data_IF_765022153331
#
_entry.id   IF_765022153331
#
_cell.length_a   1.000
_cell.length_b   1.000
_cell.length_c   1.000
_cell.angle_alpha   90.00
_cell.angle_beta   90.00
_cell.angle_gamma   90.00
#
_symmetry.space_group_name_H-M   'P 1'
#
loop_
_entity.id
_entity.type
_entity.pdbx_description
1 polymer ?
#
# COMPACT_ATOMS: atom_id res chain seq x y z
N UNK A 1 -4.12 11.91 -32.17
CA UNK A 1 -4.76 12.92 -31.37
C UNK A 1 -3.20 13.93 -31.85
N UNK A 2 -3.44 15.54 -32.71
CA UNK A 2 -2.59 16.47 -32.78
C UNK A 2 -1.73 16.77 -32.09
N UNK A 3 -0.66 17.03 -31.67
CA UNK A 3 0.57 17.90 -30.36
C UNK A 3 -0.83 19.16 -30.07
N UNK A 4 -1.20 19.76 -31.27
CA UNK A 4 -1.86 21.28 -30.59
C UNK A 4 -3.63 20.92 -30.18
N UNK A 5 -3.95 19.80 -30.49
CA UNK A 5 -5.71 19.57 -29.94
C UNK A 5 -5.38 18.95 -28.38
N UNK A 6 -3.83 18.14 -27.55
CA UNK A 6 -3.20 17.78 -26.52
C UNK A 6 -2.92 19.31 -25.70
N UNK A 7 -2.32 20.09 -26.26
CA UNK A 7 -1.98 21.58 -26.03
C UNK A 7 -3.56 22.43 -25.59
N UNK A 8 -4.39 22.46 -26.08
CA UNK A 8 -5.86 22.89 -25.96
C UNK A 8 -6.31 21.90 -25.20
N UNK A 9 -6.34 21.05 -24.88
CA UNK A 9 -7.17 20.21 -23.90
C UNK A 9 -6.67 20.42 -22.61
N UNK A 10 -5.20 20.67 -22.75
CA UNK A 10 -4.38 21.03 -21.51
C UNK A 10 -4.55 22.38 -20.73
N UNK A 11 -5.30 23.20 -21.65
CA UNK A 11 -5.16 24.69 -21.43
C UNK A 11 -7.10 24.20 -20.76
N UNK A 12 -7.44 24.01 -20.85
CA UNK A 12 -8.74 23.82 -20.23
C UNK A 12 -8.64 22.80 -19.07
N UNK A 13 -8.53 21.87 -19.03
CA UNK A 13 -7.95 21.54 -17.55
C UNK A 13 -7.19 22.14 -16.09
N UNK A 14 -6.27 23.21 -17.03
CA UNK A 14 -6.03 24.14 -16.04
C UNK A 14 -6.16 25.05 -15.56
N UNK A 15 -7.93 25.43 -16.20
CA UNK A 15 -8.80 26.45 -16.24
C UNK A 15 -7.81 28.07 -16.80
N UNK A 16 -7.00 27.79 -18.19
CA UNK A 16 -7.05 28.87 -18.78
C UNK A 16 -7.36 28.88 -20.08
N UNK A 17 -8.31 28.27 -20.67
CA UNK A 17 -9.46 28.25 -21.54
C UNK A 17 -10.92 27.57 -21.15
N UNK A 18 -12.16 28.03 -21.66
CA UNK A 18 -12.91 27.73 -21.14
C UNK A 18 -13.50 26.45 -22.21
N UNK A 19 -14.07 25.79 -22.13
CA UNK A 19 -15.06 24.67 -22.62
C UNK A 19 -15.44 24.91 -24.59
N UNK A 20 -16.38 26.32 -24.22
CA UNK A 20 -16.50 27.13 -25.40
C UNK A 20 -15.25 26.96 -26.48
N UNK A 21 -14.11 27.95 -26.38
CA UNK A 21 -13.34 28.57 -26.73
C UNK A 21 -12.68 27.07 -27.46
N UNK A 22 -12.29 25.52 -26.83
CA UNK A 22 -11.86 24.75 -27.15
C UNK A 22 -12.57 24.49 -28.39
N UNK A 23 -13.62 24.20 -27.87
CA UNK A 23 -14.44 23.59 -29.21
C UNK A 23 -14.66 24.29 -30.50
N UNK A 24 -14.42 25.80 -30.22
CA UNK A 24 -14.35 26.73 -31.07
C UNK A 24 -13.16 26.51 -32.17
N UNK A 25 -11.91 26.12 -31.39
CA UNK A 25 -10.60 25.95 -31.74
C UNK A 25 -9.97 24.58 -32.33
N UNK A 26 -11.17 23.82 -32.04
CA UNK A 26 -10.84 22.19 -32.25
C UNK A 26 -11.57 21.91 -34.28
N UNK A 27 -12.51 22.96 -33.57
CA UNK A 27 -13.32 22.78 -35.05
C UNK A 27 -12.75 23.51 -36.13
N UNK A 28 -11.62 24.62 -35.83
CA UNK A 28 -10.31 25.11 -36.74
C UNK A 28 -9.54 24.10 -37.06
N UNK A 29 -9.17 23.10 -36.06
CA UNK A 29 -8.32 21.90 -36.52
C UNK A 29 -9.05 20.93 -37.05
N UNK A 30 -10.42 20.76 -37.53
CA UNK A 30 -11.57 20.14 -38.38
C UNK A 30 -11.93 18.70 -37.04
N UNK A 31 -11.96 19.22 -36.35
CA UNK A 31 -12.53 18.44 -35.31
C UNK A 31 -13.92 18.40 -35.25
N UNK A 32 -15.11 17.79 -35.15
CA UNK A 32 -16.07 17.70 -35.31
C UNK A 32 -16.07 18.16 -33.74
N UNK A 33 -17.56 18.93 -33.48
CA UNK A 33 -18.29 19.60 -32.16
C UNK A 33 -18.21 18.11 -30.89
N UNK A 34 -19.09 17.03 -31.76
CA UNK A 34 -19.32 15.80 -30.78
C UNK A 34 -17.89 15.09 -29.65
N UNK A 35 -17.11 15.28 -31.10
CA UNK A 35 -15.82 14.79 -31.05
C UNK A 35 -14.80 15.69 -29.92
N UNK A 36 -14.84 16.83 -30.75
CA UNK A 36 -14.11 17.53 -29.06
C UNK A 36 -15.16 17.53 -27.80
N UNK A 37 -15.64 17.42 -27.34
CA UNK A 37 -16.74 17.41 -26.47
C UNK A 37 -15.92 16.41 -25.77
N UNK A 38 -16.15 14.70 -26.18
CA UNK A 38 -15.84 13.96 -25.65
C UNK A 38 -14.24 13.94 -25.52
N UNK A 39 -13.44 14.24 -26.04
CA UNK A 39 -11.75 14.44 -25.97
C UNK A 39 -12.34 15.09 -24.69
N UNK A 40 -12.86 16.06 -24.39
CA UNK A 40 -12.79 17.23 -22.96
C UNK A 40 -13.34 16.08 -21.81
N UNK A 41 -14.16 15.27 -22.29
CA UNK A 41 -14.60 14.92 -20.94
C UNK A 41 -13.36 13.11 -20.73
N UNK A 42 -12.66 12.88 -21.31
CA UNK A 42 -11.44 11.98 -21.61
C UNK A 42 -10.69 12.53 -20.73
N UNK A 43 -10.73 14.40 -21.21
CA UNK A 43 -8.94 14.69 -20.44
C UNK A 43 -9.63 15.42 -19.12
N UNK A 44 -11.26 15.50 -18.69
CA UNK A 44 -11.44 16.43 -17.65
C UNK A 44 -11.11 15.43 -16.37
N UNK A 45 -9.95 14.84 -15.97
CA UNK A 45 -9.20 14.40 -14.84
C UNK A 45 -9.82 15.23 -13.92
N UNK A 46 -11.03 15.54 -13.37
CA UNK A 46 -11.03 16.32 -12.33
C UNK A 46 -9.85 17.04 -11.38
N UNK A 47 -9.12 18.01 -11.14
CA UNK A 47 -8.28 18.05 -10.15
C UNK A 47 -8.68 17.36 -8.66
N UNK A 48 -8.00 16.61 -8.36
CA UNK A 48 -7.82 16.18 -6.63
C UNK A 48 -8.74 17.48 -6.41
N UNK A 49 -9.70 17.40 -5.51
CA UNK A 49 -9.96 18.09 -4.53
C UNK A 49 -9.84 18.01 -2.70
N UNK A 50 -9.24 18.53 -2.17
CA UNK A 50 -8.54 17.83 -1.38
C UNK A 50 -9.99 17.63 -0.13
N UNK A 51 -10.22 16.60 0.74
CA UNK A 51 -11.21 16.13 1.41
C UNK A 51 -12.80 15.68 0.56
N UNK A 52 -13.72 15.36 1.22
CA UNK A 52 -14.72 14.73 0.90
C UNK A 52 -15.00 13.18 1.19
N UNK A 53 -16.14 12.50 1.08
CA UNK A 53 -16.33 11.41 1.23
C UNK A 53 -16.17 10.55 0.44
N UNK A 54 -15.39 9.41 0.06
CA UNK A 54 -15.46 8.40 -0.46
C UNK A 54 -16.59 6.87 -0.16
N UNK A 55 -17.31 6.81 -1.18
CA UNK A 55 -17.81 5.04 -0.33
C UNK A 55 -17.16 4.27 -1.60
N UNK A 56 -17.00 3.44 -1.39
CA UNK A 56 -16.49 2.12 -1.37
C UNK A 56 -17.55 0.69 -1.17
N UNK A 57 -18.02 0.66 -2.41
CA UNK A 57 -18.63 -1.00 -2.47
C UNK A 57 -18.49 -2.04 -2.51
N UNK A 58 -17.89 -3.07 -1.53
CA UNK A 58 -17.33 -4.10 -1.91
C UNK A 58 -17.81 -5.64 -1.45
N UNK A 59 -17.81 -6.45 -2.16
CA UNK A 59 -18.19 -7.78 -1.72
C UNK A 59 -17.13 -8.84 -0.78
N UNK A 60 -18.00 -9.69 -0.84
CA UNK A 60 -17.17 -10.79 0.34
C UNK A 60 -17.44 -10.39 1.73
N UNK A 61 -18.17 -9.32 2.66
CA UNK A 61 -18.19 -9.07 3.78
C UNK A 61 -19.00 -10.50 4.82
N UNK A 62 -17.88 -10.67 5.54
CA UNK A 62 -18.49 -12.12 6.30
C UNK A 62 -18.88 -11.45 8.09
N UNK A 63 -19.81 -11.94 9.03
CA UNK A 63 -20.11 -11.65 10.25
C UNK A 63 -19.05 -12.09 11.53
N UNK A 64 -17.59 -12.51 10.49
CA UNK A 64 -16.79 -12.86 10.89
C UNK A 64 -15.62 -12.35 10.78
N UNK A 65 -15.84 -10.98 9.79
CA UNK A 65 -14.54 -9.84 9.77
C UNK A 65 -14.35 -9.06 11.31
N UNK A 66 -13.07 -8.52 10.98
CA UNK A 66 -12.51 -8.24 11.94
C UNK A 66 -11.26 -7.42 11.92
N UNK A 67 -10.88 -6.01 12.46
CA UNK A 67 -10.23 -5.42 12.22
C UNK A 67 -8.65 -5.87 12.69
N UNK A 68 -8.37 -6.57 13.44
CA UNK A 68 -7.44 -7.26 13.40
C UNK A 68 -6.58 -7.81 12.34
N UNK A 69 -5.71 -7.32 11.92
CA UNK A 69 -4.86 -8.07 10.71
C UNK A 69 -4.25 -9.64 10.45
N UNK A 70 -4.44 -10.24 11.76
CA UNK A 70 -3.89 -11.19 11.68
C UNK A 70 -5.47 -12.31 11.13
N UNK A 71 -6.81 -12.01 11.73
CA UNK A 71 -7.56 -12.32 11.58
C UNK A 71 -8.61 -12.04 9.76
N UNK A 72 -8.07 -11.35 9.09
CA UNK A 72 -8.51 -10.93 8.05
C UNK A 72 -8.79 -11.15 6.80
N UNK A 73 -9.99 -12.48 7.18
CA UNK A 73 -10.61 -13.74 6.45
C UNK A 73 -11.33 -13.86 4.96
N UNK A 74 -11.36 -12.25 4.80
CA UNK A 74 -12.15 -11.62 3.46
C UNK A 74 -11.82 -10.07 2.78
N UNK A 75 -12.37 -10.20 1.55
CA UNK A 75 -11.60 -8.78 0.77
C UNK A 75 -11.67 -7.61 1.71
N UNK A 76 -12.91 -7.85 2.79
CA UNK A 76 -13.65 -5.97 3.30
C UNK A 76 -12.44 -5.83 4.20
N UNK A 77 -12.06 -6.78 5.29
CA UNK A 77 -11.33 -6.36 6.42
C UNK A 77 -9.60 -6.48 5.59
N UNK A 78 -9.53 -7.21 4.21
CA UNK A 78 -8.31 -6.63 3.53
C UNK A 78 -7.94 -5.16 3.16
N UNK A 79 -9.10 -4.67 2.56
CA UNK A 79 -9.12 -3.74 2.12
C UNK A 79 -9.50 -2.27 3.07
N UNK A 80 -9.55 -2.41 4.27
CA UNK A 80 -9.94 -1.93 5.40
C UNK A 80 -8.52 -1.97 5.70
N UNK A 81 -7.41 -3.06 6.42
CA UNK A 81 -6.08 -3.03 6.95
C UNK A 81 -5.34 -2.00 6.18
N UNK A 82 -4.96 -2.09 4.65
CA UNK A 82 -4.79 -1.76 3.51
C UNK A 82 -4.98 -0.06 3.57
N UNK A 83 -6.34 0.35 4.14
CA UNK A 83 -6.77 1.76 4.24
C UNK A 83 -6.51 2.47 5.56
N UNK A 84 -5.65 1.89 7.00
CA UNK A 84 -5.09 2.12 8.26
C UNK A 84 -3.68 1.77 8.23
N UNK A 85 -3.06 0.58 7.69
CA UNK A 85 -1.87 0.69 8.05
C UNK A 85 -1.05 -0.33 6.97
N UNK A 86 0.56 0.32 7.32
CA UNK A 86 1.38 -0.43 5.72
C UNK A 86 2.25 -1.92 6.37
N UNK A 87 2.21 -2.92 5.34
CA UNK A 87 3.35 -3.58 5.62
C UNK A 87 5.34 -3.43 5.33
N UNK A 88 5.58 -3.86 5.47
CA UNK A 88 7.09 -3.66 5.21
C UNK A 88 7.33 -3.47 3.76
N UNK A 89 7.17 -4.05 2.84
CA UNK A 89 6.99 -4.10 1.34
C UNK A 89 5.47 -4.22 0.92
N UNK A 90 5.45 -3.79 -0.16
CA UNK A 90 4.14 -3.40 -1.61
C UNK A 90 4.55 -4.60 -2.52
N UNK A 91 3.73 -5.05 -2.98
CA UNK A 91 3.75 -5.48 -4.75
C UNK A 91 3.04 -5.32 -5.26
N UNK A 92 4.00 -4.25 -6.37
CA UNK A 92 3.11 -3.52 -7.17
C UNK A 92 2.26 -4.27 -8.00
N UNK A 93 1.32 -3.75 -8.33
CA UNK A 93 -0.09 -4.36 -8.61
C UNK A 93 -0.05 -4.26 -10.52
N UNK A 94 1.12 -3.32 -11.43
CA UNK A 94 1.39 -3.67 -12.13
C UNK A 94 2.38 -4.46 -12.90
N UNK A 95 3.08 -4.74 -12.31
CA UNK A 95 4.10 -5.68 -12.81
C UNK A 95 4.66 -6.42 -11.66
N UNK A 96 4.11 -6.83 -10.31
CA UNK A 96 4.46 -7.92 -9.80
C UNK A 96 5.42 -7.96 -8.79
N UNK A 97 6.54 -6.56 -8.68
CA UNK A 97 7.54 -6.66 -8.27
C UNK A 97 6.88 -6.13 -6.55
N UNK A 98 8.12 -6.61 -5.84
CA UNK A 98 7.88 -5.99 -4.20
C UNK A 98 8.94 -4.70 -4.67
N UNK A 99 8.14 -3.65 -4.37
CA UNK A 99 8.80 -2.56 -3.93
C UNK A 99 8.82 -1.80 -2.27
N UNK A 100 9.43 -1.17 -1.71
CA UNK A 100 9.72 -0.29 -0.64
C UNK A 100 8.13 0.62 -0.28
N UNK A 101 7.63 -0.39 1.24
CA UNK A 101 6.71 0.61 1.86
C UNK A 101 6.99 1.37 3.12
N UNK A 102 6.77 0.02 4.43
CA UNK A 102 7.11 0.73 5.62
C UNK A 102 8.83 0.50 5.96
N UNK A 103 9.30 -0.20 5.13
CA UNK A 103 10.68 -0.80 4.67
C UNK A 103 10.75 0.46 3.15
N UNK A 104 12.05 0.83 3.79
CA UNK A 104 12.78 1.77 2.58
C UNK A 104 13.77 1.40 1.73
N UNK A 105 14.02 0.59 2.11
CA UNK A 105 15.11 -0.61 1.23
C UNK A 105 15.21 -1.69 2.10
N UNK A 106 15.96 -2.99 1.55
CA UNK A 106 16.52 -4.06 2.09
C UNK A 106 17.76 -4.19 1.31
N UNK A 107 18.37 -5.41 2.50
CA UNK A 107 20.01 -6.26 1.33
C UNK A 107 19.70 -7.32 2.43
N UNK A 108 20.22 -8.19 1.28
CA UNK A 108 19.95 -9.71 1.38
C UNK A 108 21.72 -10.18 1.17
N UNK A 109 22.28 -10.87 2.04
CA UNK A 109 23.20 -12.56 2.31
C UNK A 109 23.26 -12.83 0.36
N UNK A 110 24.47 -13.29 -0.16
CA UNK A 110 24.78 -13.75 -0.72
C UNK A 110 24.08 -15.05 -1.17
N UNK A 111 23.38 -15.90 -0.24
CA UNK A 111 22.88 -16.97 -0.09
C UNK A 111 21.23 -16.66 0.18
N UNK A 112 21.32 -15.65 0.28
CA UNK A 112 19.48 -15.46 0.93
C UNK A 112 19.28 -15.64 2.07
N UNK A 113 20.47 -16.23 3.31
CA UNK A 113 19.97 -16.33 4.80
C UNK A 113 19.45 -15.19 5.39
N UNK A 114 20.35 -14.41 5.12
CA UNK A 114 20.24 -12.92 6.45
C UNK A 114 19.61 -12.04 5.22
N UNK A 115 18.91 -11.11 6.25
CA UNK A 115 18.29 -9.98 5.17
C UNK A 115 18.05 -8.99 6.24
N UNK A 116 18.37 -7.56 5.81
CA UNK A 116 18.42 -6.32 6.90
C UNK A 116 17.10 -5.22 6.00
N UNK A 117 15.68 -5.39 6.70
CA UNK A 117 15.00 -4.41 6.10
C UNK A 117 15.42 -3.16 6.91
N UNK A 118 15.51 -1.81 6.33
CA UNK A 118 15.52 -0.68 7.13
C UNK A 118 14.65 -0.45 6.99
N UNK A 119 14.02 0.52 8.31
CA UNK A 119 12.67 0.86 8.84
C UNK A 119 12.87 2.53 8.51
N UNK A 120 12.17 3.06 7.51
CA UNK A 120 11.89 4.18 7.07
C UNK A 120 11.78 5.11 8.25
N UNK A 121 13.10 6.28 8.18
CA UNK A 121 12.80 7.31 9.33
C UNK A 121 11.70 8.55 9.62
N UNK A 122 11.13 8.40 10.48
CA UNK A 122 10.56 9.89 10.69
C UNK A 122 9.00 9.76 10.52
N UNK A 123 8.67 8.28 10.15
CA UNK A 123 7.49 8.03 9.98
C UNK A 123 6.41 7.62 11.81
N UNK A 124 5.54 8.27 12.24
CA UNK A 124 4.79 7.49 13.13
C UNK A 124 3.68 7.09 12.66
N UNK A 125 2.72 6.12 13.90
CA UNK A 125 1.47 5.73 13.82
C UNK A 125 0.63 7.03 13.84
N UNK A 126 -0.62 6.89 13.49
CA UNK A 126 -1.76 7.67 13.54
C UNK A 126 -2.53 8.36 14.88
N UNK A 127 -2.01 7.38 16.41
CA UNK A 127 -1.45 7.62 17.58
C UNK A 127 -0.37 8.50 17.77
N UNK A 128 0.85 9.34 17.14
CA UNK A 128 1.48 10.23 17.21
C UNK A 128 3.21 9.33 17.82
N UNK A 129 3.13 7.84 18.01
CA UNK A 129 3.98 7.17 18.31
C UNK A 129 5.32 6.90 17.11
N UNK A 130 6.58 7.20 17.17
CA UNK A 130 7.03 7.06 15.87
C UNK A 130 7.73 5.57 15.99
N UNK A 131 6.96 4.85 14.77
CA UNK A 131 7.71 3.65 13.92
C UNK A 131 9.35 3.22 14.11
N UNK A 132 8.85 2.08 15.06
CA UNK A 132 10.07 1.31 15.05
C UNK A 132 10.44 0.06 14.45
N UNK A 133 11.78 -0.22 14.45
CA UNK A 133 12.09 -1.87 14.28
C UNK A 133 11.37 -2.97 15.47
N UNK A 134 11.19 -2.35 16.27
CA UNK A 134 11.32 -3.24 17.89
C UNK A 134 9.43 -3.14 16.92
N UNK A 135 8.70 -2.76 16.71
CA UNK A 135 7.50 -2.67 16.30
C UNK A 135 6.87 -3.40 15.26
N UNK A 136 7.88 -3.51 14.04
CA UNK A 136 7.99 -4.43 12.89
C UNK A 136 8.26 -5.92 13.72
N UNK A 137 9.04 -6.07 14.01
CA UNK A 137 9.39 -7.30 15.21
C UNK A 137 8.37 -7.94 16.13
N UNK A 138 7.93 -6.90 16.67
CA UNK A 138 6.77 -7.42 17.81
C UNK A 138 5.76 -7.93 17.19
N UNK A 139 5.23 -7.28 15.68
CA UNK A 139 3.95 -7.34 14.92
C UNK A 139 4.17 -8.54 14.07
N UNK A 140 5.50 -8.88 13.70
CA UNK A 140 5.84 -10.00 13.33
C UNK A 140 5.81 -12.06 14.02
N UNK A 141 5.85 -11.41 15.44
CA UNK A 141 6.08 -12.35 16.56
C UNK A 141 4.87 -12.54 16.88
N UNK A 142 3.80 -11.70 16.71
CA UNK A 142 2.44 -12.09 17.24
C UNK A 142 1.75 -12.97 16.07
N UNK A 143 2.15 -12.84 14.71
CA UNK A 143 2.00 -13.69 14.15
C UNK A 143 2.09 -15.19 14.01
N UNK A 144 3.40 -15.65 14.63
CA UNK A 144 4.20 -16.78 15.03
C UNK A 144 4.34 -17.46 15.29
N UNK A 145 3.76 -17.05 16.95
CA UNK A 145 3.15 -17.96 17.88
C UNK A 145 2.43 -19.26 17.26
N UNK A 146 2.82 -20.15 17.65
CA UNK A 146 2.17 -21.68 17.33
C UNK A 146 0.99 -21.90 18.02
N UNK A 147 0.17 -20.86 18.67
CA UNK A 147 -1.35 -21.10 19.14
C UNK A 147 -2.27 -19.94 18.32
N UNK A 148 -1.29 -19.33 17.37
CA UNK A 148 -1.83 -18.20 16.56
C UNK A 148 -3.00 -18.53 15.86
N UNK A 149 -3.79 -18.03 15.63
CA UNK A 149 -5.36 -17.93 14.68
C UNK A 149 -4.65 -16.91 13.41
N UNK A 150 -3.86 -16.30 13.25
CA UNK A 150 -3.08 -15.34 11.85
C UNK A 150 -3.66 -16.49 11.23
N UNK A 151 -4.00 -15.88 9.52
CA UNK A 151 -3.74 -16.24 8.36
C UNK A 151 -2.24 -15.99 7.91
N UNK A 152 -1.43 -15.37 7.99
CA UNK A 152 0.00 -15.56 7.95
C UNK A 152 0.84 -16.63 8.72
N UNK A 153 0.06 -17.23 10.01
CA UNK A 153 1.34 -18.13 10.48
C UNK A 153 1.73 -19.23 9.83
N UNK A 154 1.14 -19.65 8.32
CA UNK A 154 2.32 -20.43 7.46
C UNK A 154 3.14 -19.59 7.16
N UNK A 155 2.83 -18.40 6.93
CA UNK A 155 4.26 -17.86 6.30
C UNK A 155 5.42 -17.51 7.27
N UNK A 156 5.04 -17.15 8.28
CA UNK A 156 5.59 -16.90 9.04
C UNK A 156 6.89 -18.32 9.98
N UNK A 157 6.21 -19.66 9.98
CA UNK A 157 6.75 -20.77 10.44
C UNK A 157 7.53 -21.16 8.94
N UNK A 158 6.90 -20.79 7.66
CA UNK A 158 7.95 -20.55 6.74
C UNK A 158 9.84 -20.63 6.68
N UNK A 159 9.46 -18.61 7.42
CA UNK A 159 10.53 -18.00 7.65
C UNK A 159 11.05 -18.59 8.56
N UNK A 160 10.51 -19.24 9.52
CA UNK A 160 11.20 -19.29 10.98
C UNK A 160 10.93 -17.96 11.79
N UNK A 161 11.63 -17.88 13.02
CA UNK A 161 11.43 -17.05 14.39
C UNK A 161 12.12 -16.41 14.64
N UNK A 162 13.67 -16.29 13.54
CA UNK A 162 15.19 -15.81 14.12
C UNK A 162 15.03 -14.34 13.35
N UNK A 163 14.21 -13.57 13.37
CA UNK A 163 14.16 -11.99 13.52
C UNK A 163 14.52 -10.99 14.59
N UNK A 164 15.00 -9.92 14.26
CA UNK A 164 15.04 -8.66 15.34
C UNK A 164 14.86 -7.82 15.10
N UNK A 165 14.78 -6.79 16.02
CA UNK A 165 15.48 -5.51 15.92
C UNK A 165 16.88 -5.17 16.00
N UNK A 166 17.55 -4.33 14.96
CA UNK A 166 18.77 -3.73 15.20
C UNK A 166 19.14 -2.56 14.46
N UNK A 167 18.55 -1.70 15.46
CA UNK A 167 18.54 -0.11 15.51
C UNK A 167 17.62 0.40 14.84
N UNK A 168 17.78 1.05 13.61
CA UNK A 168 16.69 0.76 12.49
C UNK A 168 16.04 0.23 11.48
N UNK A 169 17.07 -1.40 11.57
CA UNK A 169 16.75 -2.56 10.88
C UNK A 169 16.06 -3.55 11.51
N UNK A 170 15.16 -4.50 10.67
CA UNK A 170 14.65 -5.98 11.03
C UNK A 170 15.59 -6.69 10.41
N UNK A 171 16.35 -7.00 11.28
CA UNK A 171 17.06 -8.34 10.62
C UNK A 171 16.57 -9.47 10.57
N UNK A 172 16.99 -10.85 9.86
CA UNK A 172 15.89 -11.98 9.60
C UNK A 172 17.55 -12.89 9.28
N UNK A 173 17.76 -13.77 9.92
CA UNK A 173 18.43 -15.28 9.54
C UNK A 173 17.67 -16.18 9.34
N UNK A 174 17.63 -16.92 8.20
CA UNK A 174 16.78 -18.01 7.74
C UNK A 174 17.78 -19.12 7.98
N UNK A 175 17.61 -20.23 8.15
CA UNK A 175 17.93 -21.69 8.30
C UNK A 175 18.04 -22.17 6.92
N UNK A 176 17.48 -21.82 6.08
CA UNK A 176 17.42 -22.35 4.29
C UNK A 176 17.48 -20.85 3.78
N UNK A 177 18.10 -20.26 2.64
CA UNK A 177 18.26 -19.20 2.27
C UNK A 177 16.68 -19.18 1.19
N UNK A 178 16.30 -17.58 0.97
CA UNK A 178 15.27 -17.57 0.40
C UNK A 178 15.04 -16.13 -0.09
N UNK A 179 14.93 -16.33 -1.42
CA UNK A 179 15.23 -14.91 -2.06
C UNK A 179 13.30 -14.31 -2.61
N UNK A 180 12.55 -14.54 -1.74
CA UNK A 180 11.12 -14.54 -2.15
C UNK A 180 11.00 -13.52 -0.49
N UNK A 181 11.32 -13.63 -0.04
CA UNK A 181 11.02 -13.15 1.52
C UNK A 181 10.89 -11.83 1.68
N UNK A 182 10.69 -10.67 0.44
CA UNK A 182 10.20 -9.80 0.40
C UNK A 182 8.62 -9.58 0.17
N UNK A 183 8.63 -10.38 -0.59
CA UNK A 183 6.91 -10.95 -1.17
C UNK A 183 6.22 -11.64 0.10
N UNK A 184 7.01 -12.21 0.60
CA UNK A 184 6.48 -12.50 1.88
C UNK A 184 6.00 -12.00 2.85
N UNK A 185 6.92 -10.82 2.71
CA UNK A 185 6.35 -9.90 3.96
C UNK A 185 5.34 -8.74 3.31
N UNK A 186 4.99 -8.84 2.47
CA UNK A 186 4.18 -8.00 1.92
C UNK A 186 2.42 -8.44 2.37
N UNK A 187 2.36 -9.67 2.72
CA UNK A 187 0.95 -10.16 3.29
C UNK A 187 0.30 -9.42 3.80
N UNK A 188 -0.58 -8.68 3.69
CA UNK A 188 -1.84 -7.67 4.30
C UNK A 188 -2.51 -8.21 5.56
N UNK A 189 -2.27 -9.54 6.25
CA UNK A 189 -2.15 -10.05 7.59
C UNK A 189 -1.16 -8.71 8.14
N UNK A 190 0.14 -9.01 7.82
CA UNK A 190 1.29 -8.46 8.55
C UNK A 190 1.63 -6.87 8.34
N UNK A 191 0.68 -6.35 8.71
CA UNK A 191 0.74 -5.05 9.15
C UNK A 191 1.40 -4.95 10.20
N UNK A 192 2.03 -3.23 10.30
CA UNK A 192 2.84 -2.73 11.56
C UNK A 192 2.22 -2.16 12.64
N UNK A 193 1.76 -2.34 13.86
CA UNK A 193 1.37 -1.69 15.08
C UNK A 193 2.21 -1.85 16.04
N UNK A 194 1.52 -0.72 16.68
CA UNK A 194 2.56 -0.21 17.85
C UNK A 194 2.91 -0.95 18.80
N UNK A 195 3.83 -1.63 19.13
CA UNK A 195 4.12 -3.36 20.26
C UNK A 195 4.11 -4.20 19.55
N UNK A 196 3.74 -4.89 18.09
CA UNK A 196 3.12 -5.42 17.53
C UNK A 196 1.75 -5.72 17.72
N UNK A 197 0.36 -4.68 18.27
CA UNK A 197 -0.97 -4.58 18.56
C UNK A 197 -1.03 -5.79 19.38
N UNK A 198 -0.79 -6.34 20.15
CA UNK A 198 -0.21 -7.37 21.64
C UNK A 198 -1.49 -6.84 23.10
N UNK A 199 -1.40 -4.78 22.49
CA UNK A 199 -2.46 -4.30 24.25
C UNK A 199 -4.01 -4.40 23.07
N UNK A 200 -4.15 -3.98 22.05
CA UNK A 200 -5.52 -3.67 21.14
C UNK A 200 -4.95 -4.22 19.68
N UNK A 201 -5.05 -5.04 19.10
CA UNK A 201 -5.34 -5.68 17.39
C UNK A 201 -6.06 -4.81 16.91
N UNK A 202 -7.19 -4.17 17.24
CA UNK A 202 -8.96 -3.95 17.28
C UNK A 202 -8.75 -2.51 16.57
N UNK A 203 -7.58 -1.80 17.72
CA UNK A 203 -7.91 -0.38 17.45
C UNK A 203 -7.32 0.48 15.94
N UNK A 204 -7.06 -0.30 15.09
CA UNK A 204 -6.37 -0.52 13.91
C UNK A 204 -5.57 1.41 13.86
N UNK A 205 -4.52 0.86 14.48
CA UNK A 205 -3.43 2.09 14.94
C UNK A 205 -2.30 1.38 14.01
N UNK A 206 -2.18 2.32 12.86
CA UNK A 206 -0.94 2.05 12.16
C UNK A 206 -0.76 3.45 11.18
N UNK A 207 0.22 3.23 10.42
CA UNK A 207 1.21 4.40 9.55
C UNK A 207 0.18 5.06 8.66
#
# INVERSE_FOLDING_TARGET
>A
MSNELKDLSLKVVLGQMNRRDFIGRAAALGVSAPLATQLLASTAKAAPVTGGHLIMGCNGGQTTDSLDPGLAASTVPQNVNWGWGECLVVTDPDDGTAQPWLAESWEASADAKTWAFKIRSGVTFSNGKTVTAEDAAASLKRHSDENSQSGALGILQSIGQNFHADGDNLVFELETGNADLPYLLSDYHLIVQPNGGFDDPLAAIGT
#
